data_IF_825938191775
#
_entry.id   IF_825938191775
#
_cell.length_a   1.000
_cell.length_b   1.000
_cell.length_c   1.000
_cell.angle_alpha   90.00
_cell.angle_beta   90.00
_cell.angle_gamma   90.00
#
_symmetry.space_group_name_H-M   'P 1'
#
loop_
_entity.id
_entity.type
_entity.pdbx_description
1 polymer ?
#
# COMPACT_ATOMS: atom_id res chain seq x y z
N UNK A 1 -41.09 36.80 -77.56
CA UNK A 1 -42.26 35.97 -77.70
C UNK A 1 -42.89 36.86 -76.54
N UNK A 2 -44.14 37.37 -76.84
CA UNK A 2 -44.77 38.24 -75.51
C UNK A 2 -45.33 37.24 -74.77
N UNK A 3 -45.26 36.76 -73.68
CA UNK A 3 -45.90 35.65 -72.64
C UNK A 3 -47.53 35.96 -72.15
N UNK A 4 -48.41 35.49 -72.02
CA UNK A 4 -49.92 36.05 -71.50
C UNK A 4 -49.61 35.76 -69.96
N UNK A 5 -50.19 36.24 -69.23
CA UNK A 5 -50.47 36.41 -67.66
C UNK A 5 -51.34 35.46 -67.55
N UNK A 6 -50.98 34.02 -66.58
CA UNK A 6 -52.16 33.43 -66.22
C UNK A 6 -53.74 33.10 -65.23
N UNK A 7 -53.16 34.95 -64.95
CA UNK A 7 -54.21 35.01 -64.02
C UNK A 7 -55.16 36.20 -65.17
N UNK A 8 -55.14 36.81 -66.00
CA UNK A 8 -55.76 38.04 -66.12
C UNK A 8 -56.15 37.77 -68.01
N UNK A 9 -55.15 36.43 -68.58
CA UNK A 9 -55.12 36.03 -69.99
C UNK A 9 -54.57 37.50 -70.80
N UNK A 10 -53.83 38.57 -70.27
CA UNK A 10 -53.35 39.47 -70.63
C UNK A 10 -51.69 39.41 -71.18
N UNK A 11 -51.40 39.83 -72.36
CA UNK A 11 -50.01 39.83 -72.67
C UNK A 11 -49.03 40.24 -71.38
N UNK A 12 -48.40 40.26 -71.03
CA UNK A 12 -46.89 40.88 -70.33
C UNK A 12 -46.03 41.03 -70.68
N UNK A 13 -45.51 42.40 -70.57
CA UNK A 13 -44.35 43.03 -71.07
C UNK A 13 -42.99 42.14 -70.46
N UNK A 14 -41.94 42.55 -71.24
CA UNK A 14 -40.62 41.70 -71.00
C UNK A 14 -40.31 42.36 -69.35
N UNK A 15 -40.47 43.12 -69.43
CA UNK A 15 -39.98 43.66 -67.89
C UNK A 15 -40.75 43.69 -66.75
N UNK A 16 -42.14 43.38 -66.96
CA UNK A 16 -43.05 43.32 -65.73
C UNK A 16 -43.78 41.69 -66.00
N UNK A 17 -43.22 40.57 -66.52
CA UNK A 17 -44.00 39.13 -66.43
C UNK A 17 -42.84 38.94 -65.29
N UNK A 18 -43.75 37.91 -64.36
CA UNK A 18 -42.89 37.27 -63.25
C UNK A 18 -43.08 35.89 -63.53
N UNK A 19 -42.01 34.83 -63.60
CA UNK A 19 -41.91 33.45 -63.38
C UNK A 19 -42.68 32.84 -62.18
N UNK A 20 -43.89 32.06 -61.86
CA UNK A 20 -43.76 30.50 -60.77
C UNK A 20 -42.71 29.76 -60.91
N UNK A 21 -41.86 29.51 -59.18
CA UNK A 21 -40.83 28.61 -59.24
C UNK A 21 -41.09 27.69 -59.56
N UNK A 22 -42.36 27.34 -59.23
CA UNK A 22 -42.99 25.69 -59.11
C UNK A 22 -43.63 25.35 -60.33
N UNK A 23 -44.12 26.07 -61.21
CA UNK A 23 -45.09 25.78 -62.25
C UNK A 23 -44.53 26.40 -63.61
N UNK A 24 -43.45 27.51 -63.45
CA UNK A 24 -43.00 27.65 -64.49
C UNK A 24 -44.13 28.85 -65.37
N UNK A 25 -45.07 29.17 -64.83
CA UNK A 25 -46.21 30.31 -65.70
C UNK A 25 -45.85 31.49 -65.30
N UNK A 26 -46.12 32.52 -66.63
CA UNK A 26 -45.62 34.06 -66.36
C UNK A 26 -47.06 34.62 -65.57
N UNK A 27 -47.01 35.43 -64.68
CA UNK A 27 -48.31 36.72 -64.67
C UNK A 27 -47.78 37.71 -64.30
N UNK A 28 -48.40 38.63 -64.33
CA UNK A 28 -48.00 40.25 -63.77
C UNK A 28 -48.24 40.53 -62.46
N UNK A 29 -46.91 41.25 -62.37
CA UNK A 29 -46.73 41.53 -60.93
C UNK A 29 -47.57 42.27 -60.24
N UNK A 30 -48.70 42.63 -60.64
CA UNK A 30 -49.90 43.16 -59.93
C UNK A 30 -50.94 42.05 -60.17
N UNK A 31 -50.78 41.16 -60.76
CA UNK A 31 -51.56 39.61 -60.39
C UNK A 31 -51.49 38.65 -59.61
N UNK A 32 -50.81 39.33 -58.96
CA UNK A 32 -49.50 38.03 -58.00
C UNK A 32 -49.41 38.46 -56.82
N UNK A 33 -50.77 39.63 -56.06
CA UNK A 33 -50.81 40.26 -54.83
C UNK A 33 -51.24 39.84 -54.10
N UNK A 34 -50.46 39.52 -53.19
CA UNK A 34 -50.59 39.76 -51.49
C UNK A 34 -49.34 39.85 -51.09
N UNK A 35 -47.95 41.19 -51.87
CA UNK A 35 -46.66 40.95 -51.33
C UNK A 35 -47.09 43.26 -51.20
N UNK A 36 -46.77 43.51 -50.10
CA UNK A 36 -46.99 44.71 -49.99
C UNK A 36 -45.45 45.38 -51.01
N UNK A 37 -45.97 46.96 -51.51
CA UNK A 37 -45.08 47.33 -52.55
C UNK A 37 -43.37 47.48 -52.09
N UNK A 38 -43.15 47.25 -50.86
CA UNK A 38 -41.68 47.90 -50.42
C UNK A 38 -40.46 46.88 -50.41
N UNK A 39 -40.63 45.71 -50.97
CA UNK A 39 -39.38 44.58 -50.90
C UNK A 39 -39.21 44.02 -52.53
N UNK A 40 -37.88 44.92 -52.13
CA UNK A 40 -37.27 44.90 -54.16
C UNK A 40 -36.34 43.66 -53.88
N UNK A 41 -36.39 43.07 -52.88
CA UNK A 41 -35.73 41.75 -52.97
C UNK A 41 -36.05 40.80 -52.26
N UNK A 42 -36.67 39.26 -52.95
CA UNK A 42 -36.86 38.30 -52.07
C UNK A 42 -36.96 37.53 -53.53
N UNK A 43 -36.07 36.20 -53.28
CA UNK A 43 -35.92 35.32 -54.91
C UNK A 43 -37.49 34.04 -55.05
N UNK A 44 -38.24 34.00 -54.00
CA UNK A 44 -39.25 33.09 -54.01
C UNK A 44 -40.93 33.63 -54.45
N UNK A 45 -40.98 33.98 -55.60
CA UNK A 45 -42.41 34.62 -56.34
C UNK A 45 -42.73 33.27 -56.20
N UNK A 46 -44.21 32.22 -55.54
CA UNK A 46 -44.93 31.31 -55.85
C UNK A 46 -46.60 31.87 -56.18
N UNK A 47 -47.41 31.20 -56.95
CA UNK A 47 -48.71 31.69 -57.29
C UNK A 47 -49.54 31.35 -56.53
N UNK A 48 -50.84 31.28 -56.40
CA UNK A 48 -51.92 31.38 -55.33
C UNK A 48 -51.86 29.51 -55.54
N UNK A 49 -52.49 28.86 -56.50
CA UNK A 49 -52.68 27.73 -56.75
C UNK A 49 -51.29 27.28 -56.69
N UNK A 50 -50.17 27.25 -56.49
CA UNK A 50 -49.28 26.67 -56.25
C UNK A 50 -48.77 26.61 -54.42
N UNK A 51 -49.18 27.67 -53.86
CA UNK A 51 -49.73 28.09 -52.40
C UNK A 51 -50.87 26.63 -51.81
N UNK A 52 -52.12 26.91 -52.41
CA UNK A 52 -52.62 26.46 -51.53
C UNK A 52 -52.60 24.61 -51.64
N UNK A 53 -51.80 24.36 -52.80
CA UNK A 53 -51.44 22.58 -52.97
C UNK A 53 -50.10 22.38 -52.21
N UNK A 54 -49.86 23.28 -51.22
CA UNK A 54 -48.78 23.01 -49.91
C UNK A 54 -49.38 22.58 -48.77
N UNK A 55 -50.93 23.02 -48.48
CA UNK A 55 -51.71 22.82 -47.55
C UNK A 55 -52.32 20.97 -47.71
N UNK A 56 -52.60 20.17 -49.02
CA UNK A 56 -52.50 19.06 -49.09
C UNK A 56 -51.58 18.16 -48.82
N UNK A 57 -50.70 18.52 -48.31
CA UNK A 57 -49.78 17.49 -47.57
C UNK A 57 -49.81 17.01 -46.26
N UNK A 58 -50.70 17.68 -45.40
CA UNK A 58 -50.67 17.65 -44.13
C UNK A 58 -51.78 16.46 -43.52
N UNK A 59 -52.18 15.65 -44.70
CA UNK A 59 -53.10 14.39 -43.94
C UNK A 59 -52.95 13.05 -44.48
N UNK A 60 -51.65 12.80 -44.87
CA UNK A 60 -50.75 11.08 -44.95
C UNK A 60 -49.63 11.23 -43.43
N UNK A 61 -49.53 11.84 -42.68
CA UNK A 61 -48.42 11.05 -41.66
C UNK A 61 -49.10 10.50 -40.42
N UNK A 62 -49.94 10.00 -40.49
CA UNK A 62 -50.67 9.63 -39.21
C UNK A 62 -50.96 7.43 -39.72
N UNK A 63 -49.46 7.16 -38.75
CA UNK A 63 -50.49 5.54 -38.50
C UNK A 63 -48.54 4.83 -38.74
N UNK A 64 -47.88 3.76 -38.02
CA UNK A 64 -47.22 2.98 -38.23
C UNK A 64 -45.90 3.31 -37.74
N UNK A 65 -45.11 4.23 -38.92
CA UNK A 65 -43.53 4.23 -38.56
C UNK A 65 -42.70 4.92 -37.36
N UNK A 66 -43.88 5.41 -36.36
CA UNK A 66 -42.94 6.01 -35.45
C UNK A 66 -43.54 5.56 -33.98
N UNK A 67 -44.66 4.59 -34.35
CA UNK A 67 -44.94 3.72 -33.18
C UNK A 67 -43.55 2.86 -32.88
N UNK A 68 -43.61 1.84 -34.21
CA UNK A 68 -42.25 1.43 -34.46
C UNK A 68 -40.79 1.47 -34.27
N UNK A 69 -40.57 2.88 -35.01
CA UNK A 69 -39.38 3.36 -33.90
C UNK A 69 -39.32 3.50 -32.93
N UNK A 70 -40.48 3.98 -31.93
CA UNK A 70 -40.53 3.66 -30.35
C UNK A 70 -40.14 2.95 -29.83
N UNK A 71 -40.77 1.39 -30.31
CA UNK A 71 -40.63 0.14 -30.10
C UNK A 71 -39.16 0.04 -30.11
N UNK A 72 -38.55 0.00 -30.84
CA UNK A 72 -37.46 -0.25 -31.04
C UNK A 72 -36.19 0.39 -29.99
N UNK A 73 -36.97 1.48 -29.72
CA UNK A 73 -35.66 2.49 -28.70
C UNK A 73 -36.22 2.13 -27.45
N UNK A 74 -37.43 1.46 -27.07
CA UNK A 74 -37.73 1.09 -25.35
C UNK A 74 -37.08 -0.42 -25.34
N UNK A 75 -37.16 -1.19 -26.31
CA UNK A 75 -36.20 -2.17 -26.25
C UNK A 75 -34.97 -2.24 -26.25
N UNK A 76 -34.29 -0.92 -27.12
CA UNK A 76 -32.61 -0.80 -26.70
C UNK A 76 -32.54 -0.67 -25.47
N UNK A 77 -33.37 0.28 -24.96
CA UNK A 77 -33.36 1.01 -23.52
C UNK A 77 -33.61 -0.13 -22.20
N UNK A 78 -34.29 -1.50 -22.88
CA UNK A 78 -34.67 -2.40 -21.69
C UNK A 78 -33.76 -3.18 -21.94
N UNK A 79 -32.55 -3.42 -22.80
CA UNK A 79 -31.16 -4.47 -23.03
C UNK A 79 -30.44 -3.68 -22.49
N UNK A 80 -29.83 -1.90 -22.97
CA UNK A 80 -29.02 -1.07 -21.40
C UNK A 80 -29.71 -1.39 -20.18
N UNK A 81 -30.67 -1.37 -19.70
CA UNK A 81 -30.99 -1.32 -17.98
C UNK A 81 -31.01 -2.54 -17.64
N UNK A 82 -31.11 -3.48 -18.44
CA UNK A 82 -30.76 -5.40 -18.33
C UNK A 82 -29.15 -5.70 -18.12
N UNK A 83 -28.18 -4.77 -18.77
CA UNK A 83 -26.94 -4.76 -18.94
C UNK A 83 -26.43 -3.82 -18.05
N UNK A 84 -26.91 -2.62 -17.58
CA UNK A 84 -26.32 -2.27 -16.42
C UNK A 84 -27.07 -2.84 -14.95
N UNK A 85 -27.82 -3.26 -14.85
CA UNK A 85 -28.44 -3.88 -13.84
C UNK A 85 -27.74 -5.26 -13.49
N UNK A 86 -26.50 -5.95 -14.21
CA UNK A 86 -26.10 -6.84 -14.43
C UNK A 86 -24.60 -6.38 -14.07
N UNK A 87 -24.07 -5.42 -14.22
CA UNK A 87 -22.90 -4.85 -14.22
C UNK A 87 -23.03 -4.17 -12.62
N UNK A 88 -24.14 -3.66 -12.58
CA UNK A 88 -24.70 -3.50 -10.82
C UNK A 88 -24.23 -4.58 -9.97
N UNK A 89 -25.03 -5.88 -10.41
CA UNK A 89 -24.43 -7.03 -9.57
C UNK A 89 -23.39 -7.84 -9.31
N UNK A 90 -22.50 -7.42 -10.73
CA UNK A 90 -21.10 -7.92 -11.04
C UNK A 90 -20.37 -6.97 -9.42
N UNK A 91 -20.31 -5.73 -9.91
CA UNK A 91 -19.95 -4.75 -8.84
C UNK A 91 -20.56 -5.04 -7.45
N UNK A 92 -21.35 -5.15 -7.20
CA UNK A 92 -21.87 -5.71 -5.79
C UNK A 92 -20.98 -6.78 -5.22
N UNK A 93 -20.71 -7.99 -5.82
CA UNK A 93 -20.25 -8.96 -5.60
C UNK A 93 -18.24 -9.10 -6.03
N UNK A 94 -18.03 -7.82 -6.57
CA UNK A 94 -16.77 -7.73 -6.15
C UNK A 94 -16.03 -6.90 -4.89
N UNK A 95 -16.78 -5.60 -4.80
CA UNK A 95 -16.96 -5.54 -3.47
C UNK A 95 -17.44 -6.19 -2.05
N UNK A 96 -18.06 -7.16 -2.13
CA UNK A 96 -18.70 -8.09 -1.23
C UNK A 96 -16.91 -8.94 -1.01
N UNK A 97 -16.26 -9.54 -2.11
CA UNK A 97 -15.16 -9.73 -1.81
C UNK A 97 -14.00 -8.99 -1.68
N UNK A 98 -14.24 -7.61 -1.67
CA UNK A 98 -13.16 -6.86 -1.41
C UNK A 98 -13.17 -6.93 0.47
N UNK A 99 -14.31 -6.56 0.80
CA UNK A 99 -14.88 -6.56 2.36
C UNK A 99 -14.15 -7.77 2.67
N UNK A 100 -14.70 -8.87 2.32
CA UNK A 100 -14.22 -10.75 3.16
C UNK A 100 -12.59 -10.25 2.89
N UNK A 101 -11.65 -9.83 2.09
CA UNK A 101 -10.16 -9.74 1.83
C UNK A 101 -9.54 -8.78 2.90
N UNK A 102 -10.19 -7.45 3.39
CA UNK A 102 -10.08 -6.74 4.14
C UNK A 102 -10.12 -7.07 5.72
N UNK A 103 -11.45 -8.04 6.06
CA UNK A 103 -11.69 -8.64 6.88
C UNK A 103 -10.49 -9.42 7.47
N UNK A 104 -10.06 -10.20 6.41
CA UNK A 104 -8.71 -11.18 6.44
C UNK A 104 -7.84 -10.44 6.68
N UNK A 105 -7.31 -9.67 6.30
CA UNK A 105 -5.80 -8.84 6.29
C UNK A 105 -6.37 -8.23 7.64
N UNK A 106 -7.17 -7.81 8.12
CA UNK A 106 -7.27 -6.92 10.04
C UNK A 106 -6.74 -8.18 10.47
N UNK A 107 -7.28 -9.85 10.37
CA UNK A 107 -7.15 -10.49 11.25
C UNK A 107 -5.81 -10.81 11.47
N UNK A 108 -5.07 -11.19 10.32
CA UNK A 108 -3.55 -10.93 10.14
C UNK A 108 -2.92 -9.99 10.46
N UNK A 109 -3.13 -8.67 10.35
CA UNK A 109 -2.52 -7.65 11.56
C UNK A 109 -2.78 -8.13 12.83
N UNK A 110 -4.05 -8.05 13.34
CA UNK A 110 -4.08 -8.77 14.81
C UNK A 110 -3.34 -9.78 15.35
N UNK A 111 -3.29 -10.74 14.51
CA UNK A 111 -1.79 -11.72 14.64
C UNK A 111 -0.86 -11.71 14.61
N UNK A 112 0.00 -10.62 13.75
CA UNK A 112 1.08 -9.96 13.89
C UNK A 112 1.06 -8.71 15.03
N UNK A 113 -0.08 -7.70 15.50
CA UNK A 113 -0.12 -7.23 16.66
C UNK A 113 0.78 -7.96 18.13
N UNK A 114 -0.11 -9.16 17.88
CA UNK A 114 -0.11 -10.15 19.22
C UNK A 114 1.28 -10.55 19.23
N UNK A 115 1.94 -11.03 18.03
CA UNK A 115 3.32 -12.03 17.93
C UNK A 115 4.25 -11.02 18.15
N UNK A 116 4.23 -9.13 17.89
CA UNK A 116 5.15 -8.73 18.34
C UNK A 116 5.21 -8.52 19.51
N UNK A 117 3.99 -7.98 20.20
CA UNK A 117 3.65 -8.32 22.01
C UNK A 117 4.62 -9.13 22.69
N UNK A 118 4.07 -10.23 22.13
CA UNK A 118 5.01 -11.51 22.72
C UNK A 118 6.82 -11.54 22.86
N UNK A 119 6.95 -11.22 21.56
CA UNK A 119 8.27 -11.06 20.71
C UNK A 119 9.44 -9.97 21.87
N UNK A 120 8.16 -8.78 22.05
CA UNK A 120 8.21 -7.31 22.96
C UNK A 120 9.14 -7.52 24.26
N UNK A 121 7.92 -8.74 24.91
CA UNK A 121 7.80 -9.05 25.86
C UNK A 121 9.08 -9.83 26.41
N UNK A 122 9.39 -11.44 25.31
CA UNK A 122 10.59 -12.04 25.40
C UNK A 122 12.18 -11.13 25.30
N UNK A 123 12.20 -9.89 24.82
CA UNK A 123 13.49 -8.96 24.54
C UNK A 123 13.72 -8.51 26.14
N UNK A 124 12.40 -8.31 26.81
CA UNK A 124 12.43 -7.74 28.74
C UNK A 124 13.19 -8.50 29.23
N UNK A 125 12.89 -10.01 29.31
CA UNK A 125 13.48 -11.20 29.93
C UNK A 125 14.69 -11.11 29.52
N UNK A 126 15.12 -10.89 28.52
CA UNK A 126 16.88 -11.36 27.40
C UNK A 126 17.60 -10.09 28.18
N UNK A 127 17.10 -8.94 28.54
CA UNK A 127 17.76 -7.77 29.02
C UNK A 127 17.89 -8.16 30.88
N UNK A 128 16.96 -8.24 30.92
CA UNK A 128 16.94 -8.49 32.86
C UNK A 128 18.05 -9.91 33.41
N UNK A 129 17.91 -10.96 31.95
CA UNK A 129 18.86 -12.27 32.66
C UNK A 129 20.28 -11.41 32.07
N UNK A 130 20.21 -10.51 30.89
CA UNK A 130 21.71 -10.14 30.80
C UNK A 130 22.74 -9.33 31.90
N UNK A 131 21.54 -8.97 32.85
CA UNK A 131 21.82 -7.90 33.92
C UNK A 131 22.28 -8.73 34.72
N UNK A 132 21.49 -10.01 34.98
CA UNK A 132 21.56 -10.92 35.97
C UNK A 132 23.04 -11.45 36.03
N UNK A 133 23.15 -11.95 34.85
CA UNK A 133 24.31 -12.34 34.31
C UNK A 133 25.83 -11.84 34.35
N UNK A 134 25.67 -10.20 34.14
CA UNK A 134 26.73 -9.30 34.50
C UNK A 134 26.78 -9.33 35.85
N UNK A 135 25.93 -9.11 37.18
CA UNK A 135 26.14 -8.97 38.65
C UNK A 135 26.66 -10.79 39.21
N UNK A 136 26.32 -11.44 38.58
CA UNK A 136 27.06 -12.94 39.23
C UNK A 136 28.00 -12.97 38.62
N UNK A 137 28.85 -12.32 37.12
CA UNK A 137 29.96 -12.69 36.88
C UNK A 137 30.69 -11.26 37.70
N UNK A 138 30.74 -10.44 38.22
CA UNK A 138 31.09 -9.63 38.91
C UNK A 138 31.00 -10.34 40.25
N UNK A 139 29.98 -10.79 41.08
CA UNK A 139 30.25 -11.72 42.55
C UNK A 139 31.04 -12.47 42.48
N UNK A 140 31.23 -13.07 41.52
CA UNK A 140 31.65 -14.37 41.17
C UNK A 140 33.70 -14.05 41.04
N UNK A 141 34.19 -13.00 40.24
CA UNK A 141 35.14 -12.68 40.37
C UNK A 141 34.92 -11.71 41.17
N UNK A 142 34.91 -10.78 42.58
CA UNK A 142 34.67 -10.47 44.01
C UNK A 142 35.55 -11.70 44.59
N UNK A 143 34.63 -12.78 44.59
CA UNK A 143 34.99 -14.08 45.70
C UNK A 143 35.75 -14.47 45.47
N UNK A 144 36.45 -14.21 44.03
CA UNK A 144 37.71 -15.14 43.49
C UNK A 144 38.75 -14.71 44.04
N UNK A 145 38.67 -12.94 44.15
CA UNK A 145 39.84 -12.17 44.46
C UNK A 145 39.77 -11.86 45.84
N UNK A 146 38.72 -12.05 47.28
CA UNK A 146 38.99 -12.09 47.97
C UNK A 146 39.06 -13.34 48.55
N UNK A 147 39.04 -14.93 47.79
CA UNK A 147 40.15 -15.99 48.29
C UNK A 147 41.66 -15.89 47.98
N UNK A 148 41.99 -15.23 47.14
CA UNK A 148 43.50 -15.05 47.03
C UNK A 148 43.77 -13.94 48.28
N UNK A 149 43.09 -13.14 48.79
CA UNK A 149 43.52 -11.99 49.09
C UNK A 149 44.66 -12.45 50.44
N UNK A 150 44.39 -13.69 50.69
CA UNK A 150 45.50 -14.22 51.82
C UNK A 150 47.06 -14.96 51.17
N UNK A 151 46.71 -15.29 50.14
CA UNK A 151 47.79 -16.02 49.12
C UNK A 151 49.16 -15.15 48.90
N UNK A 152 50.06 -15.78 48.97
CA UNK A 152 51.07 -14.61 49.01
C UNK A 152 52.08 -15.63 47.65
N UNK A 153 52.45 -15.08 46.50
CA UNK A 153 53.48 -15.42 46.06
C UNK A 153 54.48 -15.12 46.30
N UNK A 154 55.67 -15.99 46.50
CA UNK A 154 56.97 -15.84 46.57
C UNK A 154 58.06 -15.92 45.36
N UNK A 155 58.55 -15.41 44.09
CA UNK A 155 59.05 -15.89 43.29
C UNK A 155 60.37 -15.68 42.84
N UNK A 156 61.07 -16.20 42.99
CA UNK A 156 62.76 -16.51 42.69
C UNK A 156 63.30 -17.03 43.67
N UNK A 157 62.53 -17.95 44.57
CA UNK A 157 63.80 -18.51 45.32
C UNK A 157 64.24 -20.18 43.98
N UNK A 158 65.38 -20.30 44.32
CA UNK A 158 65.76 -21.22 43.57
C UNK A 158 65.19 -22.55 44.65
N UNK A 159 65.00 -23.73 43.85
CA UNK A 159 64.98 -24.93 44.25
C UNK A 159 65.94 -26.21 44.60
N UNK A 160 65.71 -26.50 46.13
CA UNK A 160 66.91 -27.47 46.30
C UNK A 160 66.29 -28.92 47.13
N UNK A 161 66.38 -30.50 46.65
CA UNK A 161 65.71 -31.46 46.98
C UNK A 161 66.08 -31.60 48.70
N UNK A 162 64.90 -31.89 49.30
CA UNK A 162 64.81 -31.84 51.14
C UNK A 162 64.90 -30.21 51.51
N UNK A 163 64.06 -29.33 51.16
CA UNK A 163 64.22 -28.00 51.90
C UNK A 163 63.27 -28.18 52.40
N UNK A 164 62.91 -26.89 53.59
CA UNK A 164 61.92 -26.81 54.38
C UNK A 164 61.03 -25.37 54.26
N UNK A 165 60.25 -25.52 53.13
CA UNK A 165 59.28 -24.28 52.56
C UNK A 165 58.76 -23.60 54.03
N UNK A 166 58.67 -24.06 55.12
CA UNK A 166 58.14 -23.24 56.40
C UNK A 166 59.65 -22.34 56.80
N UNK A 167 60.69 -23.16 57.05
CA UNK A 167 62.27 -22.18 57.20
C UNK A 167 62.27 -21.08 55.94
N UNK A 168 61.92 -21.31 54.68
CA UNK A 168 62.46 -20.56 53.36
C UNK A 168 61.39 -19.88 53.82
N UNK A 169 60.11 -19.19 53.85
CA UNK A 169 59.25 -18.05 54.66
C UNK A 169 59.46 -16.94 55.30
N UNK A 170 60.17 -18.00 56.68
CA UNK A 170 60.39 -17.19 57.71
C UNK A 170 61.53 -16.57 57.51
N UNK A 171 62.54 -17.03 56.35
CA UNK A 171 63.71 -15.84 56.51
C UNK A 171 63.50 -14.94 55.41
N UNK A 172 62.88 -15.23 54.32
CA UNK A 172 62.26 -14.11 53.38
C UNK A 172 61.67 -13.41 53.87
N UNK A 173 60.50 -13.15 55.40
CA UNK A 173 59.67 -12.56 56.00
C UNK A 173 61.22 -11.50 56.54
N UNK A 174 61.75 -12.51 57.42
CA UNK A 174 62.67 -11.40 58.59
C UNK A 174 63.63 -11.06 57.67
N UNK A 175 64.08 -11.13 56.33
CA UNK A 175 64.86 -10.25 55.07
C UNK A 175 63.73 -9.20 54.54
N UNK A 176 62.46 -9.19 54.77
CA UNK A 176 61.65 -8.20 54.15
C UNK A 176 61.28 -7.59 55.69
N UNK A 177 61.94 -7.59 56.87
CA UNK A 177 61.51 -7.15 58.25
C UNK A 177 59.69 -7.44 58.54
N UNK A 178 59.22 -8.42 58.38
CA UNK A 178 58.12 -8.82 58.81
C UNK A 178 58.28 -10.19 59.87
N UNK A 179 57.60 -10.25 60.78
CA UNK A 179 58.10 -11.24 61.64
C UNK A 179 56.80 -12.46 61.37
N UNK A 180 57.60 -13.37 60.73
CA UNK A 180 56.30 -14.96 60.22
C UNK A 180 56.16 -16.01 61.41
N UNK A 181 55.85 -16.31 61.94
CA UNK A 181 55.02 -17.16 62.48
C UNK A 181 54.52 -18.76 62.04
N UNK A 182 54.95 -19.41 62.64
CA UNK A 182 54.41 -20.94 62.03
C UNK A 182 53.09 -21.08 61.60
N UNK A 183 51.92 -20.09 63.20
CA UNK A 183 50.66 -20.16 62.94
C UNK A 183 50.19 -18.93 62.21
N UNK A 184 50.78 -18.33 61.55
CA UNK A 184 50.26 -17.29 60.45
C UNK A 184 50.35 -18.01 59.12
N UNK A 185 50.97 -19.36 58.95
CA UNK A 185 51.15 -19.67 57.28
C UNK A 185 49.87 -20.83 57.60
N UNK A 186 49.08 -20.95 56.95
CA UNK A 186 48.01 -22.29 56.63
C UNK A 186 48.27 -23.14 56.02
N UNK A 187 49.79 -23.07 54.68
CA UNK A 187 49.67 -24.26 53.48
C UNK A 187 50.65 -23.21 53.01
N UNK A 188 51.86 -23.80 52.68
CA UNK A 188 53.33 -23.53 51.96
C UNK A 188 53.41 -25.00 51.15
N UNK A 189 53.50 -24.32 49.52
CA UNK A 189 53.71 -25.25 48.07
C UNK A 189 54.46 -24.90 47.16
N UNK A 190 55.23 -24.88 46.70
CA UNK A 190 55.90 -25.16 45.19
C UNK A 190 54.67 -24.60 44.49
N UNK A 191 54.10 -23.84 43.42
CA UNK A 191 53.53 -23.82 42.67
C UNK A 191 54.58 -23.56 41.21
N UNK A 192 54.22 -24.05 39.96
CA UNK A 192 54.12 -24.50 38.78
C UNK A 192 54.28 -26.13 38.47
N UNK A 193 54.41 -26.12 36.52
CA UNK A 193 54.34 -27.06 36.13
C UNK A 193 55.50 -28.55 36.79
N UNK A 194 56.48 -28.09 37.58
CA UNK A 194 57.48 -29.15 37.69
C UNK A 194 56.78 -29.53 39.36
N UNK A 195 55.67 -29.93 39.61
CA UNK A 195 55.64 -30.78 40.70
C UNK A 195 55.17 -32.19 40.43
N UNK A 196 56.74 -33.44 40.51
CA UNK A 196 56.90 -34.34 40.38
C UNK A 196 55.70 -35.80 41.22
N UNK A 197 55.24 -34.43 42.38
CA UNK A 197 54.81 -35.66 43.65
C UNK A 197 53.33 -35.20 43.92
N UNK A 198 52.46 -35.21 43.17
CA UNK A 198 51.31 -35.75 43.75
C UNK A 198 50.45 -36.68 44.19
N UNK A 199 50.92 -36.46 45.34
CA UNK A 199 49.91 -37.35 45.93
C UNK A 199 48.46 -36.76 45.99
N UNK A 200 47.63 -37.76 45.16
CA UNK A 200 46.33 -37.51 45.20
C UNK A 200 45.45 -38.26 46.48
N UNK A 201 45.07 -37.19 47.14
CA UNK A 201 43.84 -36.85 47.82
C UNK A 201 42.91 -35.89 47.42
N UNK A 202 42.49 -36.26 45.91
CA UNK A 202 40.81 -36.23 45.76
C UNK A 202 40.19 -36.67 46.67
N UNK A 203 39.56 -35.79 47.71
CA UNK A 203 38.09 -35.67 48.14
C UNK A 203 37.46 -35.46 46.79
N UNK A 204 36.20 -36.52 46.27
CA UNK A 204 35.27 -35.65 45.28
C UNK A 204 34.62 -34.41 46.17
N UNK A 205 35.00 -33.45 44.79
CA UNK A 205 33.89 -32.84 44.56
C UNK A 205 34.03 -32.81 42.77
N UNK A 206 32.28 -32.68 42.27
CA UNK A 206 32.36 -32.95 40.91
C UNK A 206 32.74 -31.56 39.97
N UNK A 207 33.78 -31.64 39.11
CA UNK A 207 33.70 -30.86 38.04
C UNK A 207 33.73 -31.64 36.80
N UNK A 208 33.00 -31.87 36.64
CA UNK A 208 32.25 -32.36 35.06
C UNK A 208 32.44 -31.25 33.88
N UNK A 209 33.44 -30.96 33.39
CA UNK A 209 33.18 -30.08 32.10
C UNK A 209 33.34 -31.11 30.98
N UNK A 210 32.12 -31.79 30.59
CA UNK A 210 31.54 -32.17 29.03
C UNK A 210 31.65 -31.46 27.80
N UNK A 211 32.84 -31.45 27.03
CA UNK A 211 32.74 -31.15 25.36
C UNK A 211 32.77 -32.31 24.62
#
# INVERSE_FOLDING_TARGET
MASKCNTCGKFTSATDGVKCKKCSHVFHRGCLTNLSPTNTSAPKLVCKSCKNNMNDVLEDANGLGGVEAMMTAIDLLRTELSACTKEIASFRQEMSTIRSSIAEFNRRLDDFDERITKIENGKKIDASNGDIISQLREDLNERDQELLQNDIEIAGITELNGENLMQIVGLVGSKLGVNVEDRDIVSVQRAGDNIKHRIKYAHDVDKVFLS
#
